data_IF_675204938326
#
_entry.id   IF_675204938326
#
_cell.length_a   1.000
_cell.length_b   1.000
_cell.length_c   1.000
_cell.angle_alpha   90.00
_cell.angle_beta   90.00
_cell.angle_gamma   90.00
#
_symmetry.space_group_name_H-M   'P 1'
#
loop_
_entity.id
_entity.type
_entity.pdbx_description
1 polymer ?
#
# COMPACT_ATOMS: atom_id res chain seq x y z
N UNK A 1 -48.69 50.61 53.57
CA UNK A 1 -47.99 50.79 54.01
C UNK A 1 -46.76 49.89 54.92
N UNK A 2 -47.41 50.18 56.24
CA UNK A 2 -45.82 49.49 56.71
C UNK A 2 -45.52 47.96 56.52
N UNK A 3 -46.73 47.01 56.26
CA UNK A 3 -46.03 45.71 55.94
C UNK A 3 -45.09 45.90 54.96
N UNK A 4 -45.89 46.75 53.44
CA UNK A 4 -44.61 46.84 52.41
C UNK A 4 -43.27 47.53 52.75
N UNK A 5 -42.51 48.26 53.35
CA UNK A 5 -41.85 48.95 54.38
C UNK A 5 -40.87 47.84 54.64
N UNK A 6 -42.06 46.95 55.37
CA UNK A 6 -40.89 45.95 56.30
C UNK A 6 -40.96 44.72 55.32
N UNK A 7 -41.31 44.34 54.42
CA UNK A 7 -40.91 43.07 53.33
C UNK A 7 -39.84 43.58 52.72
N UNK A 8 -39.58 45.27 52.67
CA UNK A 8 -38.65 45.23 51.18
C UNK A 8 -37.25 45.77 52.24
N UNK A 9 -37.50 46.03 53.92
CA UNK A 9 -36.29 46.04 54.17
C UNK A 9 -35.69 44.86 55.00
N UNK A 10 -36.76 43.72 54.78
CA UNK A 10 -36.41 42.55 55.07
C UNK A 10 -35.63 41.86 53.57
N UNK A 11 -36.23 42.14 52.48
CA UNK A 11 -35.09 41.80 51.43
C UNK A 11 -33.73 42.49 50.92
N UNK A 12 -34.00 43.46 51.26
CA UNK A 12 -32.30 44.45 51.37
C UNK A 12 -31.71 43.83 52.08
N UNK A 13 -31.90 42.95 53.09
CA UNK A 13 -31.27 42.10 53.88
C UNK A 13 -30.84 40.96 53.63
N UNK A 14 -31.38 40.30 52.83
CA UNK A 14 -31.39 39.24 52.16
C UNK A 14 -30.30 39.23 50.76
N UNK A 15 -30.69 40.60 50.47
CA UNK A 15 -29.84 40.64 48.95
C UNK A 15 -28.05 41.06 49.51
N UNK A 16 -28.06 41.65 51.01
CA UNK A 16 -27.08 41.91 51.46
C UNK A 16 -26.13 40.53 52.03
N UNK A 17 -26.87 39.83 52.16
CA UNK A 17 -26.51 38.52 53.37
C UNK A 17 -25.41 37.33 51.99
N UNK A 18 -24.38 37.03 52.69
CA UNK A 18 -23.48 35.93 52.16
C UNK A 18 -23.34 34.70 52.20
N UNK A 19 -24.28 34.60 53.46
CA UNK A 19 -24.84 32.75 53.54
C UNK A 19 -26.22 32.74 53.55
N UNK A 20 -27.17 33.63 53.10
CA UNK A 20 -28.28 33.17 52.72
C UNK A 20 -28.62 31.78 51.56
N UNK A 21 -29.65 30.77 51.93
CA UNK A 21 -30.28 30.35 50.96
C UNK A 21 -30.54 30.82 49.38
N UNK A 22 -30.49 30.65 48.26
CA UNK A 22 -30.73 31.52 47.49
C UNK A 22 -32.40 31.30 47.12
N UNK A 23 -32.53 29.78 47.46
CA UNK A 23 -34.28 29.13 47.38
C UNK A 23 -35.34 30.64 47.69
N UNK A 24 -34.74 31.04 48.71
CA UNK A 24 -36.15 32.35 49.38
C UNK A 24 -35.88 33.40 48.96
N UNK A 25 -35.13 33.15 47.73
CA UNK A 25 -35.63 34.69 46.52
C UNK A 25 -36.84 34.90 45.84
N UNK A 26 -36.86 33.42 45.69
CA UNK A 26 -38.52 33.36 45.27
C UNK A 26 -39.35 33.54 45.67
N UNK A 27 -39.56 33.27 47.29
CA UNK A 27 -40.64 33.12 48.36
C UNK A 27 -40.61 34.71 48.64
N UNK A 28 -39.46 35.24 49.02
CA UNK A 28 -39.39 37.06 49.72
C UNK A 28 -39.80 37.92 47.77
N UNK A 29 -39.98 37.14 46.74
CA UNK A 29 -40.40 38.26 45.65
C UNK A 29 -42.46 37.93 45.55
N UNK A 30 -42.56 36.76 45.82
CA UNK A 30 -43.93 36.23 45.58
C UNK A 30 -44.22 37.02 47.09
N UNK A 31 -43.96 36.94 48.13
CA UNK A 31 -44.62 38.03 49.01
C UNK A 31 -44.75 39.35 48.45
N UNK A 32 -43.49 40.28 48.13
CA UNK A 32 -43.50 41.54 47.57
C UNK A 32 -44.55 41.57 46.82
N UNK A 33 -44.61 40.57 45.77
CA UNK A 33 -45.55 40.89 44.73
C UNK A 33 -46.98 41.00 45.09
N UNK A 34 -47.69 40.15 46.38
CA UNK A 34 -48.72 40.18 46.92
C UNK A 34 -49.20 40.79 47.81
N UNK A 35 -47.96 41.33 48.49
CA UNK A 35 -48.00 42.95 49.37
C UNK A 35 -48.47 44.49 48.35
N UNK A 36 -47.97 44.60 47.04
CA UNK A 36 -47.96 45.53 45.96
C UNK A 36 -49.12 45.32 44.98
N UNK A 37 -49.93 43.96 44.99
CA UNK A 37 -51.13 43.48 44.43
C UNK A 37 -52.42 44.12 45.33
N UNK A 38 -52.21 43.75 46.58
CA UNK A 38 -53.00 43.86 47.79
C UNK A 38 -53.04 45.20 47.93
N UNK A 39 -52.17 45.69 47.57
CA UNK A 39 -52.42 47.50 48.37
C UNK A 39 -52.97 48.11 46.82
N UNK A 40 -52.64 47.56 45.67
CA UNK A 40 -53.18 48.15 44.54
C UNK A 40 -54.94 48.14 44.41
N UNK A 41 -55.09 46.74 44.89
CA UNK A 41 -56.48 46.13 45.20
C UNK A 41 -57.36 47.34 45.65
N UNK A 42 -57.00 47.61 47.41
CA UNK A 42 -57.68 48.63 48.50
C UNK A 42 -57.46 49.66 48.20
N UNK A 43 -56.36 50.30 47.28
CA UNK A 43 -57.01 51.42 46.49
C UNK A 43 -57.60 51.64 45.64
N UNK A 44 -57.78 50.50 44.95
CA UNK A 44 -59.26 50.74 44.03
C UNK A 44 -60.24 50.36 44.40
N UNK A 45 -60.50 50.25 45.59
CA UNK A 45 -61.79 50.24 46.47
C UNK A 45 -61.99 51.55 47.27
N UNK A 46 -61.01 52.26 47.13
CA UNK A 46 -61.65 53.51 47.99
C UNK A 46 -61.84 54.64 47.10
N UNK A 47 -63.36 55.23 47.61
CA UNK A 47 -63.68 56.47 46.58
C UNK A 47 -62.78 57.69 47.40
N UNK A 48 -61.90 57.83 47.90
CA UNK A 48 -61.24 59.01 48.53
C UNK A 48 -60.23 59.51 47.78
N UNK A 49 -59.90 60.56 47.18
CA UNK A 49 -59.08 61.31 46.19
C UNK A 49 -57.46 60.61 46.98
N UNK A 50 -57.07 60.24 46.16
CA UNK A 50 -55.63 59.67 45.48
C UNK A 50 -54.42 58.65 46.86
N UNK A 51 -54.24 57.93 46.43
CA UNK A 51 -53.30 57.05 47.33
C UNK A 51 -52.47 58.42 47.65
N UNK A 52 -51.90 58.15 48.82
CA UNK A 52 -50.79 58.99 50.19
C UNK A 52 -49.68 59.01 49.33
N UNK A 53 -49.35 60.24 48.76
CA UNK A 53 -47.57 60.05 48.61
C UNK A 53 -46.51 58.93 48.79
N UNK A 54 -46.60 58.22 50.39
CA UNK A 54 -46.10 58.00 51.04
C UNK A 54 -45.99 55.91 50.90
N UNK A 55 -47.24 55.60 49.96
CA UNK A 55 -47.48 54.35 49.50
C UNK A 55 -47.27 53.95 48.03
N UNK A 56 -47.64 55.17 47.29
CA UNK A 56 -46.63 55.22 46.01
C UNK A 56 -45.37 54.66 46.15
N UNK A 57 -44.43 55.84 47.03
CA UNK A 57 -43.16 55.70 47.21
C UNK A 57 -42.54 54.08 47.67
N UNK A 58 -43.46 54.06 49.07
CA UNK A 58 -43.37 52.50 49.08
C UNK A 58 -43.59 51.11 48.22
N UNK A 59 -44.62 51.80 47.31
CA UNK A 59 -44.77 50.93 46.20
C UNK A 59 -43.62 50.52 45.32
N UNK A 60 -43.06 51.27 44.71
CA UNK A 60 -42.67 51.77 44.27
C UNK A 60 -41.05 51.09 44.60
N UNK A 61 -40.23 51.54 45.49
CA UNK A 61 -39.57 50.85 46.32
C UNK A 61 -39.46 49.36 46.77
N UNK A 62 -40.67 49.00 46.41
CA UNK A 62 -40.85 47.22 46.36
C UNK A 62 -40.68 46.54 45.37
N UNK A 63 -41.23 47.23 43.86
CA UNK A 63 -41.06 47.50 42.54
C UNK A 63 -39.40 46.86 42.34
N UNK A 64 -38.82 47.97 42.61
CA UNK A 64 -37.40 48.04 42.66
C UNK A 64 -36.50 47.33 43.14
N UNK A 65 -36.47 46.65 44.45
CA UNK A 65 -36.59 45.31 44.65
C UNK A 65 -36.91 43.82 44.59
N UNK A 66 -38.13 43.96 44.41
CA UNK A 66 -39.06 42.65 43.62
C UNK A 66 -38.42 42.32 41.92
N UNK A 67 -37.87 43.59 41.28
CA UNK A 67 -36.93 42.97 40.13
C UNK A 67 -35.59 42.47 40.47
N UNK A 68 -35.23 42.73 41.70
CA UNK A 68 -33.73 42.41 41.63
C UNK A 68 -33.92 40.71 42.41
N UNK A 69 -35.05 40.85 43.56
CA UNK A 69 -35.41 39.37 43.71
C UNK A 69 -35.59 38.23 42.45
N UNK A 70 -36.89 38.62 41.53
CA UNK A 70 -36.73 38.34 40.54
C UNK A 70 -35.93 37.38 40.13
N UNK A 71 -34.43 38.67 39.35
CA UNK A 71 -33.61 38.21 38.84
C UNK A 71 -32.87 37.28 39.32
N UNK A 72 -32.51 37.41 40.48
CA UNK A 72 -31.78 36.77 41.71
C UNK A 72 -32.06 35.20 41.65
N UNK A 73 -33.49 34.78 41.50
CA UNK A 73 -33.75 33.42 41.48
C UNK A 73 -33.97 33.23 40.30
N UNK A 74 -33.99 34.03 39.29
CA UNK A 74 -33.83 33.22 37.67
C UNK A 74 -32.36 32.65 37.69
N UNK A 75 -31.18 33.60 38.36
CA UNK A 75 -29.77 33.36 37.90
C UNK A 75 -29.51 31.81 38.95
N UNK A 76 -30.30 31.81 39.86
CA UNK A 76 -29.97 30.94 40.56
C UNK A 76 -30.56 29.58 39.93
N UNK A 77 -31.66 29.74 39.35
CA UNK A 77 -32.00 28.56 38.48
C UNK A 77 -31.25 27.94 37.59
N UNK A 78 -31.07 29.00 36.79
CA UNK A 78 -29.75 28.65 35.64
C UNK A 78 -28.25 27.95 36.34
N UNK A 79 -28.26 28.50 37.06
CA UNK A 79 -26.84 28.12 38.47
C UNK A 79 -27.19 26.57 38.74
N UNK A 80 -28.12 26.31 38.81
CA UNK A 80 -28.53 25.02 40.14
C UNK A 80 -28.27 24.21 38.75
N UNK A 81 -28.76 24.66 37.61
CA UNK A 81 -29.18 23.31 36.59
C UNK A 81 -27.93 23.60 35.83
N UNK A 82 -26.81 24.39 35.55
CA UNK A 82 -25.32 24.10 35.25
C UNK A 82 -24.72 22.98 36.26
N UNK A 83 -24.90 23.35 37.59
CA UNK A 83 -24.47 22.62 38.38
C UNK A 83 -24.37 21.64 38.67
N UNK A 84 -25.50 20.69 38.30
CA UNK A 84 -25.97 19.44 38.92
C UNK A 84 -25.42 18.20 37.66
N UNK A 85 -24.75 18.07 36.78
CA UNK A 85 -23.92 17.60 36.07
C UNK A 85 -22.27 17.35 36.09
N UNK A 86 -22.06 18.29 36.49
CA UNK A 86 -20.29 18.82 36.72
C UNK A 86 -19.48 17.42 37.53
N UNK A 87 -20.14 17.45 38.70
CA UNK A 87 -18.75 16.82 39.42
C UNK A 87 -18.98 15.03 38.73
N UNK A 88 -20.16 14.24 38.42
CA UNK A 88 -20.36 13.48 37.66
C UNK A 88 -19.77 13.21 36.26
N UNK A 89 -19.92 14.62 35.07
CA UNK A 89 -18.97 14.66 33.81
C UNK A 89 -17.52 14.81 34.75
N UNK A 90 -17.32 14.90 35.51
CA UNK A 90 -15.84 15.16 35.70
C UNK A 90 -15.15 14.33 36.30
N UNK A 91 -16.23 13.34 36.89
CA UNK A 91 -15.50 11.78 37.41
C UNK A 91 -15.87 10.91 35.72
N UNK A 92 -16.53 10.90 34.93
CA UNK A 92 -16.36 10.52 33.98
C UNK A 92 -15.55 10.60 32.91
N UNK A 93 -15.13 11.91 33.17
CA UNK A 93 -13.29 11.84 32.20
C UNK A 93 -12.45 11.59 33.17
N UNK A 94 -12.18 11.36 33.96
CA UNK A 94 -11.16 11.33 34.81
C UNK A 94 -10.93 9.83 35.37
N UNK A 95 -11.40 8.93 35.35
CA UNK A 95 -11.07 7.31 35.51
C UNK A 95 -11.09 6.84 34.44
N UNK A 96 -11.73 6.86 33.43
CA UNK A 96 -10.78 6.29 31.86
C UNK A 96 -9.35 6.89 32.35
N UNK A 97 -9.37 8.55 32.53
CA UNK A 97 -7.68 8.92 32.37
C UNK A 97 -6.80 8.44 33.20
N UNK A 98 -7.25 7.90 34.55
CA UNK A 98 -6.37 7.37 35.99
C UNK A 98 -6.35 6.14 35.53
N UNK A 99 -7.16 5.37 34.76
CA UNK A 99 -6.93 4.04 34.09
C UNK A 99 -6.04 4.21 33.32
N UNK A 100 -5.68 4.94 32.21
CA UNK A 100 -4.72 5.09 31.34
C UNK A 100 -3.24 5.32 31.61
N UNK A 101 -3.48 6.23 32.92
CA UNK A 101 -2.38 6.98 33.21
C UNK A 101 -1.32 5.68 34.43
N UNK A 102 -2.39 5.04 35.06
CA UNK A 102 -2.12 3.73 36.01
C UNK A 102 -1.33 2.40 35.16
N UNK A 103 -1.43 2.36 33.40
CA UNK A 103 -1.70 0.66 32.88
C UNK A 103 -0.19 0.93 32.94
N UNK A 104 0.01 -0.79 33.59
CA UNK A 104 1.35 -1.09 33.78
C UNK A 104 1.95 -1.47 31.94
N UNK A 105 1.00 -1.91 31.38
CA UNK A 105 1.31 -2.72 30.13
C UNK A 105 1.43 -1.97 28.62
N UNK A 106 1.94 -2.27 28.09
CA UNK A 106 2.02 -1.65 26.66
C UNK A 106 0.91 -1.91 25.33
N UNK A 107 0.46 -1.06 24.94
CA UNK A 107 -0.52 -1.54 24.08
C UNK A 107 0.09 -1.24 22.43
N UNK A 108 -1.03 -2.50 21.95
CA UNK A 108 -0.50 -2.87 20.55
C UNK A 108 -1.02 -1.26 19.68
N UNK A 109 -0.80 -1.33 18.65
CA UNK A 109 -0.30 -0.03 17.59
C UNK A 109 -2.41 0.07 17.20
N UNK A 110 -2.87 -0.72 16.90
CA UNK A 110 -4.10 -0.80 16.75
C UNK A 110 -5.28 -0.26 17.94
N UNK A 111 -4.74 -0.78 19.12
CA UNK A 111 -5.49 -0.18 20.64
C UNK A 111 -4.75 1.52 20.67
N UNK A 112 -3.65 1.24 20.36
CA UNK A 112 -3.12 2.89 20.77
C UNK A 112 -4.37 4.13 19.76
N UNK A 113 -4.01 3.69 18.75
CA UNK A 113 -5.44 4.54 17.70
C UNK A 113 -6.45 4.58 18.39
N UNK A 114 -7.00 3.92 18.81
CA UNK A 114 -8.88 3.48 19.11
C UNK A 114 -8.52 4.46 20.58
N UNK A 115 -7.64 4.27 21.57
CA UNK A 115 -7.56 5.21 22.18
C UNK A 115 -7.45 6.85 21.95
N UNK A 116 -6.56 6.86 21.35
CA UNK A 116 -6.20 8.60 20.67
C UNK A 116 -7.48 9.05 20.25
N UNK A 117 -8.48 8.08 19.41
CA UNK A 117 -9.35 8.79 18.91
C UNK A 117 -10.50 9.11 20.36
N UNK A 118 -10.50 8.41 21.10
CA UNK A 118 -11.37 8.29 22.35
C UNK A 118 -11.07 10.20 23.36
N UNK A 119 -9.41 9.94 23.33
CA UNK A 119 -9.27 11.14 24.31
C UNK A 119 -9.52 12.37 23.70
N UNK A 120 -9.25 12.37 22.07
CA UNK A 120 -9.72 13.42 21.52
C UNK A 120 -11.16 13.85 21.91
N UNK A 121 -12.02 12.86 21.67
CA UNK A 121 -13.52 13.32 22.05
C UNK A 121 -13.38 13.62 23.55
N UNK A 122 -12.61 13.43 24.48
CA UNK A 122 -12.83 13.53 25.70
C UNK A 122 -12.50 14.74 25.78
N UNK A 123 -11.63 15.30 25.42
CA UNK A 123 -10.82 16.44 25.50
C UNK A 123 -11.29 17.51 24.95
N UNK A 124 -12.30 17.21 23.74
CA UNK A 124 -13.20 18.17 23.88
C UNK A 124 -14.78 18.54 24.48
N UNK A 125 -15.36 17.52 24.82
CA UNK A 125 -16.27 17.20 25.70
C UNK A 125 -15.80 18.36 27.32
N UNK A 126 -14.88 18.11 27.65
CA UNK A 126 -13.44 18.58 29.34
C UNK A 126 -14.03 19.98 28.72
N UNK A 127 -13.28 20.68 27.20
CA UNK A 127 -13.27 22.11 27.06
C UNK A 127 -14.68 22.22 27.07
N UNK A 128 -15.69 22.00 26.31
CA UNK A 128 -17.29 22.15 26.63
C UNK A 128 -17.72 22.03 28.47
N UNK A 129 -17.06 21.55 29.20
CA UNK A 129 -17.34 21.56 30.76
C UNK A 129 -17.07 22.84 31.14
N UNK A 130 -15.75 23.77 30.49
CA UNK A 130 -15.08 24.33 31.18
C UNK A 130 -16.10 25.86 30.65
N UNK A 131 -16.27 26.18 29.46
CA UNK A 131 -17.43 26.87 29.04
C UNK A 131 -18.43 27.10 30.13
N UNK A 132 -19.04 25.67 30.41
CA UNK A 132 -20.11 25.66 31.32
C UNK A 132 -19.31 26.22 32.63
N UNK A 133 -18.56 26.39 33.25
CA UNK A 133 -17.92 26.85 34.19
C UNK A 133 -17.99 28.19 34.48
N UNK A 134 -17.57 28.99 32.90
CA UNK A 134 -17.22 30.22 32.98
C UNK A 134 -18.55 30.65 32.75
N UNK A 135 -19.41 30.20 32.32
CA UNK A 135 -21.25 30.36 32.37
C UNK A 135 -21.66 30.42 33.96
N UNK A 136 -21.26 29.07 34.97
CA UNK A 136 -21.65 29.54 36.15
C UNK A 136 -20.82 30.69 36.98
N UNK A 137 -19.84 30.97 36.45
CA UNK A 137 -19.02 32.22 36.97
C UNK A 137 -19.47 33.51 36.61
N UNK A 138 -20.13 33.98 35.47
CA UNK A 138 -20.99 34.71 35.36
C UNK A 138 -22.24 35.23 36.73
N UNK A 139 -23.12 33.49 36.49
CA UNK A 139 -24.12 33.87 37.26
C UNK A 139 -23.45 34.07 39.10
N UNK A 140 -22.12 33.67 39.51
CA UNK A 140 -22.16 33.36 40.82
C UNK A 140 -21.45 35.06 41.09
N UNK A 141 -21.21 35.93 39.83
CA UNK A 141 -20.95 37.01 40.19
C UNK A 141 -21.97 38.04 39.92
N UNK A 142 -23.28 37.78 38.84
CA UNK A 142 -24.31 38.19 39.57
C UNK A 142 -25.31 37.84 40.71
N UNK A 143 -25.15 36.34 41.19
CA UNK A 143 -25.15 36.43 43.02
C UNK A 143 -24.82 36.52 43.92
N UNK A 144 -23.73 37.72 43.67
CA UNK A 144 -22.89 38.21 44.86
C UNK A 144 -23.99 38.87 45.92
N UNK A 145 -23.58 38.89 47.35
CA UNK A 145 -22.48 38.33 48.03
C UNK A 145 -22.19 36.77 47.82
N UNK A 146 -22.79 36.05 47.64
CA UNK A 146 -22.95 34.58 47.88
C UNK A 146 -21.58 33.79 47.84
N UNK A 147 -21.12 33.44 48.90
CA UNK A 147 -19.46 33.22 48.72
C UNK A 147 -19.46 31.88 48.59
N UNK A 148 -20.17 30.94 48.97
CA UNK A 148 -20.36 29.27 48.81
C UNK A 148 -20.36 29.32 47.08
N UNK A 149 -20.96 29.54 46.68
CA UNK A 149 -21.20 29.81 45.01
C UNK A 149 -19.71 29.54 44.13
N UNK A 150 -19.12 30.97 44.56
CA UNK A 150 -17.81 31.25 44.33
C UNK A 150 -16.90 30.48 44.66
N UNK A 151 -16.95 29.97 45.52
CA UNK A 151 -15.93 28.63 46.04
C UNK A 151 -15.86 27.35 45.30
N UNK A 152 -17.32 27.23 45.30
CA UNK A 152 -17.74 26.13 43.97
C UNK A 152 -17.05 25.83 42.79
N UNK A 153 -17.47 27.40 42.27
CA UNK A 153 -16.89 27.31 41.10
C UNK A 153 -15.70 27.66 40.96
N UNK A 154 -14.64 28.45 41.69
CA UNK A 154 -13.14 28.00 42.08
C UNK A 154 -12.52 26.91 41.67
N UNK A 155 -13.47 25.86 42.97
CA UNK A 155 -13.03 24.61 42.95
C UNK A 155 -13.13 23.46 41.91
N UNK A 156 -13.92 23.63 41.19
CA UNK A 156 -14.23 23.08 39.95
C UNK A 156 -13.26 23.15 38.42
N UNK A 157 -13.22 24.82 38.42
CA UNK A 157 -12.12 24.90 37.42
C UNK A 157 -11.22 24.82 37.65
N UNK A 158 -10.07 24.72 38.62
CA UNK A 158 -9.10 24.47 38.77
C UNK A 158 -9.13 22.64 38.72
N UNK A 159 -9.50 22.00 39.24
CA UNK A 159 -9.92 20.53 39.09
C UNK A 159 -10.24 20.04 37.62
N UNK A 160 -11.26 20.52 36.49
CA UNK A 160 -11.31 20.54 35.25
C UNK A 160 -9.92 20.64 34.55
N UNK A 161 -9.71 22.15 35.01
CA UNK A 161 -8.39 22.63 34.20
C UNK A 161 -7.43 21.39 34.58
N UNK A 162 -6.85 21.16 35.17
CA UNK A 162 -6.12 19.62 35.70
C UNK A 162 -6.23 18.47 34.96
N UNK A 163 -7.88 18.31 34.62
CA UNK A 163 -7.52 17.12 33.86
C UNK A 163 -7.59 17.04 32.16
N UNK A 164 -7.86 18.56 32.15
CA UNK A 164 -7.42 19.08 31.03
C UNK A 164 -6.07 18.78 30.19
N UNK A 165 -5.45 19.31 31.11
CA UNK A 165 -4.17 19.74 31.07
C UNK A 165 -3.40 17.91 30.88
N UNK A 166 -3.27 17.19 31.99
CA UNK A 166 -3.11 15.87 31.62
C UNK A 166 -3.63 14.82 30.91
N UNK A 167 -5.48 14.77 30.13
CA UNK A 167 -5.51 14.34 29.26
C UNK A 167 -4.62 14.93 27.78
N UNK A 168 -4.40 15.90 27.73
CA UNK A 168 -3.46 16.52 26.60
C UNK A 168 -2.24 16.32 26.50
N UNK A 169 -1.61 15.96 27.89
CA UNK A 169 -0.17 15.95 27.91
C UNK A 169 -0.10 14.14 27.37
N UNK A 170 -1.10 13.36 28.09
CA UNK A 170 -1.34 11.95 27.48
C UNK A 170 -1.55 11.48 26.03
N UNK A 171 -2.39 12.20 25.91
CA UNK A 171 -2.73 12.46 24.20
C UNK A 171 -2.11 13.24 23.26
N UNK A 172 -1.35 14.18 23.37
CA UNK A 172 0.47 14.32 22.74
C UNK A 172 1.71 13.08 22.68
N UNK A 173 1.81 12.69 23.79
CA UNK A 173 2.67 11.33 24.36
C UNK A 173 2.31 10.29 23.33
N UNK A 174 1.38 9.66 23.68
CA UNK A 174 0.68 8.49 22.80
C UNK A 174 0.62 8.78 21.25
N UNK A 175 0.03 10.19 21.32
CA UNK A 175 0.56 10.60 19.46
C UNK A 175 1.52 10.37 19.20
N UNK A 176 2.56 10.79 19.40
CA UNK A 176 4.32 10.96 19.34
C UNK A 176 4.76 9.40 18.71
N UNK A 177 3.93 8.58 20.12
CA UNK A 177 4.39 6.98 19.77
C UNK A 177 4.47 6.60 18.70
N UNK A 178 2.89 6.92 18.05
CA UNK A 178 1.98 6.33 17.00
C UNK A 178 2.80 6.78 16.39
N UNK A 179 2.96 7.70 16.01
CA UNK A 179 3.52 8.63 14.93
C UNK A 179 4.58 7.97 14.25
N UNK A 180 5.79 7.62 15.77
CA UNK A 180 7.13 7.11 15.49
C UNK A 180 6.77 5.74 15.23
N UNK A 181 5.94 5.07 15.13
CA UNK A 181 5.66 3.56 14.61
C UNK A 181 5.15 3.80 13.27
N UNK A 182 4.39 4.67 13.08
CA UNK A 182 3.71 5.03 12.03
C UNK A 182 5.24 5.10 10.71
N UNK A 183 5.84 6.12 10.98
CA UNK A 183 7.31 6.37 10.42
C UNK A 183 8.21 5.09 10.48
N UNK A 184 8.25 4.54 11.14
CA UNK A 184 9.25 2.89 11.47
C UNK A 184 8.04 2.15 10.35
N UNK A 185 6.97 1.75 10.26
CA UNK A 185 6.22 1.00 9.35
C UNK A 185 6.46 1.52 8.18
N UNK A 186 5.98 2.49 7.51
CA UNK A 186 6.21 3.32 6.40
C UNK A 186 7.81 3.34 5.75
N UNK A 187 8.65 3.36 6.86
CA UNK A 187 10.41 3.14 6.38
C UNK A 187 10.43 1.81 6.07
N UNK A 188 10.19 0.90 6.81
CA UNK A 188 10.08 -0.71 6.46
C UNK A 188 9.41 -0.96 4.97
N UNK A 189 8.08 -0.46 4.99
CA UNK A 189 7.40 -0.79 3.57
C UNK A 189 8.25 -0.45 2.22
N UNK A 190 8.84 0.57 2.50
CA UNK A 190 10.26 1.02 1.87
C UNK A 190 10.90 0.12 0.97
N UNK A 191 11.30 -0.62 2.34
CA UNK A 191 12.51 -1.62 2.04
C UNK A 191 11.76 -2.20 1.55
N UNK A 192 10.76 -3.02 1.83
CA UNK A 192 9.90 -4.09 1.31
C UNK A 192 9.91 -4.34 -0.15
N UNK A 193 9.18 -2.98 -0.69
CA UNK A 193 9.02 -2.59 -1.91
C UNK A 193 10.44 -2.86 -2.70
N UNK A 194 11.28 -2.28 -2.23
CA UNK A 194 12.95 -2.02 -2.78
C UNK A 194 13.21 -3.85 -3.21
N UNK A 195 13.34 -4.50 -2.25
CA UNK A 195 13.26 -5.86 -2.51
C UNK A 195 12.69 -6.42 -3.59
N UNK A 196 11.34 -6.09 -3.17
CA UNK A 196 10.53 -6.84 -4.08
C UNK A 196 11.09 -6.62 -5.67
N UNK A 197 10.65 -5.37 -5.46
CA UNK A 197 11.41 -4.96 -7.15
C UNK A 197 12.78 -4.93 -7.44
N UNK A 198 13.61 -5.66 -6.77
CA UNK A 198 15.16 -5.79 -6.76
C UNK A 198 14.67 -7.70 -6.92
N UNK A 199 14.04 -8.17 -6.18
CA UNK A 199 13.59 -9.90 -6.40
C UNK A 199 13.24 -9.96 -8.37
N UNK A 200 12.52 -8.87 -8.42
CA UNK A 200 11.92 -9.15 -10.35
C UNK A 200 12.94 -9.12 -11.07
N UNK A 201 13.97 -8.20 -10.90
CA UNK A 201 15.09 -8.34 -11.80
C UNK A 201 15.84 -9.83 -12.00
N UNK A 202 16.32 -10.46 -10.88
CA UNK A 202 16.67 -11.51 -10.23
C UNK A 202 16.33 -12.98 -10.79
N UNK A 203 16.50 -12.94 -12.03
CA UNK A 203 15.72 -14.31 -13.36
C UNK A 203 17.30 -14.77 -13.94
N UNK A 204 17.14 -15.82 -14.23
CA UNK A 204 17.98 -16.31 -14.99
C UNK A 204 18.64 -15.60 -16.44
N UNK A 205 17.64 -15.51 -16.66
CA UNK A 205 17.89 -14.38 -17.85
C UNK A 205 18.96 -13.23 -17.80
N UNK A 206 18.82 -12.68 -17.01
CA UNK A 206 19.61 -11.58 -16.89
C UNK A 206 21.02 -11.73 -16.50
N UNK A 207 21.48 -10.79 -17.39
CA UNK A 207 23.29 -10.59 -17.08
C UNK A 207 24.06 -10.68 -16.01
N UNK A 208 25.21 -11.40 -15.83
CA UNK A 208 26.04 -11.03 -14.43
C UNK A 208 26.43 -10.39 -14.10
N UNK A 209 26.38 -9.17 -15.00
CA UNK A 209 27.17 -7.66 -14.78
C UNK A 209 25.89 -7.28 -14.18
N UNK A 210 24.57 -7.47 -14.50
CA UNK A 210 23.59 -6.27 -13.76
C UNK A 210 23.24 -7.30 -12.20
N UNK A 211 23.51 -8.65 -12.12
CA UNK A 211 23.47 -9.16 -10.91
C UNK A 211 24.41 -9.28 -9.83
N UNK A 212 25.86 -8.59 -10.40
CA UNK A 212 26.69 -7.93 -9.52
C UNK A 212 26.88 -6.70 -9.45
N UNK A 213 26.25 -6.46 -10.13
CA UNK A 213 25.66 -4.36 -9.46
C UNK A 213 24.93 -4.42 -8.38
N UNK A 214 23.93 -5.69 -8.52
CA UNK A 214 23.18 -5.71 -7.55
C UNK A 214 23.27 -6.07 -6.29
N UNK A 215 24.50 -7.14 -6.01
CA UNK A 215 25.24 -7.49 -4.93
C UNK A 215 26.19 -6.69 -4.66
N UNK A 216 26.93 -5.93 -5.25
CA UNK A 216 28.09 -4.81 -4.79
C UNK A 216 27.43 -3.83 -4.31
N UNK A 217 26.10 -3.40 -4.45
CA UNK A 217 25.69 -1.85 -4.49
C UNK A 217 24.52 -1.75 -3.64
N UNK A 218 23.19 -2.08 -4.49
CA UNK A 218 22.17 -2.51 -3.68
C UNK A 218 21.81 -3.63 -2.93
N UNK A 219 22.17 -4.49 -2.46
CA UNK A 219 21.98 -5.32 -1.26
C UNK A 219 22.88 -4.67 -0.05
N UNK A 220 24.30 -3.71 -0.53
CA UNK A 220 24.70 -3.34 0.91
C UNK A 220 23.79 -2.05 1.25
N UNK A 221 23.81 -1.46 0.52
CA UNK A 221 22.55 -0.37 0.66
C UNK A 221 21.82 -0.65 1.18
N UNK A 222 21.26 -1.66 1.48
CA UNK A 222 19.95 -2.09 1.94
C UNK A 222 19.80 -2.33 3.55
N UNK A 223 21.09 -3.25 3.42
CA UNK A 223 21.36 -3.73 4.77
C UNK A 223 21.84 -2.61 5.88
N UNK A 224 22.73 -1.75 5.05
CA UNK A 224 22.76 -0.59 6.08
C UNK A 224 21.35 0.12 6.39
N UNK A 225 20.49 0.44 5.56
CA UNK A 225 19.13 0.71 5.39
C UNK A 225 18.33 0.15 6.69
N UNK A 226 18.33 -0.88 7.04
CA UNK A 226 17.39 -2.24 7.66
C UNK A 226 18.73 -2.34 9.03
N UNK A 227 19.74 -1.76 9.26
CA UNK A 227 20.58 -1.89 10.44
C UNK A 227 20.41 -0.85 11.14
N UNK A 228 20.58 0.59 10.53
CA UNK A 228 20.02 1.79 10.74
C UNK A 228 18.78 1.96 11.42
N UNK A 229 17.13 0.84 10.71
CA UNK A 229 16.31 0.74 11.54
C UNK A 229 16.43 0.12 12.68
N UNK A 230 16.74 -0.73 12.65
CA UNK A 230 17.04 -1.77 13.53
C UNK A 230 17.81 -0.86 14.91
N UNK A 231 18.53 0.06 14.98
CA UNK A 231 19.32 0.55 15.68
C UNK A 231 18.64 1.63 15.95
N UNK A 232 17.43 2.13 15.18
CA UNK A 232 16.85 3.36 15.61
C UNK A 232 15.57 2.65 16.87
N UNK A 233 15.01 1.08 16.12
CA UNK A 233 13.88 0.72 16.81
C UNK A 233 14.64 0.54 17.88
N UNK A 234 15.74 0.15 18.65
CA UNK A 234 16.75 -0.21 19.83
C UNK A 234 16.80 1.11 20.47
N UNK A 235 17.11 2.15 20.27
CA UNK A 235 17.71 3.22 20.76
C UNK A 235 16.36 4.22 21.00
N UNK A 236 15.19 3.90 20.51
CA UNK A 236 13.62 4.51 20.84
C UNK A 236 13.87 4.93 23.00
N UNK A 237 13.67 5.99 23.07
CA UNK A 237 13.73 6.87 24.29
C UNK A 237 12.48 5.58 25.60
N UNK A 238 12.47 5.13 26.36
CA UNK A 238 11.95 4.78 27.36
C UNK A 238 10.12 4.77 26.75
N UNK A 239 9.32 3.79 26.06
CA UNK A 239 8.28 3.97 25.32
C UNK A 239 7.40 3.75 26.38
N UNK A 240 6.43 4.86 26.90
CA UNK A 240 5.05 4.43 27.97
C UNK A 240 4.09 3.99 27.56
N UNK A 241 3.51 4.13 26.54
CA UNK A 241 2.38 3.71 25.94
C UNK A 241 1.98 2.79 24.93
N UNK A 242 2.70 2.50 23.86
CA UNK A 242 3.02 1.46 22.90
C UNK A 242 4.30 1.05 22.53
N UNK A 243 3.39 -0.24 22.20
CA UNK A 243 4.75 -1.40 22.13
C UNK A 243 4.79 -1.37 20.35
N UNK A 244 6.31 -1.74 20.72
CA UNK A 244 7.53 -1.32 19.35
C UNK A 244 7.47 -2.43 18.36
N UNK A 245 7.01 -2.68 17.25
CA UNK A 245 6.78 -4.08 16.70
C UNK A 245 7.97 -4.08 15.82
N UNK A 246 8.88 -5.08 16.36
CA UNK A 246 9.78 -5.39 15.99
C UNK A 246 9.84 -6.80 14.32
N UNK A 247 9.03 -7.54 14.75
CA UNK A 247 8.59 -8.25 14.06
C UNK A 247 8.56 -8.11 12.10
N UNK A 248 8.23 -6.54 11.80
CA UNK A 248 8.43 -6.45 10.62
C UNK A 248 9.60 -6.00 10.37
N UNK A 249 10.83 -5.77 11.11
CA UNK A 249 12.15 -5.26 10.34
C UNK A 249 12.54 -7.23 10.30
N UNK A 250 12.37 -8.10 11.57
CA UNK A 250 12.33 -9.50 11.34
C UNK A 250 12.22 -10.24 10.16
N UNK A 251 10.90 -9.65 9.48
CA UNK A 251 10.22 -10.28 8.18
C UNK A 251 10.85 -9.81 6.93
N UNK A 252 11.40 -8.27 6.86
CA UNK A 252 12.02 -7.92 6.01
C UNK A 252 13.91 -8.15 5.74
N UNK A 253 13.98 -8.43 7.16
CA UNK A 253 15.94 -9.43 7.29
C UNK A 253 15.60 -10.80 6.59
N UNK A 254 14.45 -11.38 6.48
CA UNK A 254 14.41 -12.60 6.38
C UNK A 254 14.02 -12.90 4.83
N UNK A 255 13.50 -11.74 4.70
CA UNK A 255 13.20 -11.78 2.72
C UNK A 255 14.40 -11.52 2.57
N UNK A 256 15.57 -10.56 2.62
CA UNK A 256 16.73 -10.04 2.62
C UNK A 256 17.41 -11.44 2.43
N UNK A 257 17.50 -12.09 2.93
CA UNK A 257 18.47 -13.30 3.56
C UNK A 257 17.90 -14.12 2.05
N UNK A 258 16.85 -14.82 2.15
CA UNK A 258 16.37 -15.58 1.03
C UNK A 258 16.48 -14.95 -0.39
N UNK A 259 16.51 -13.11 -0.88
CA UNK A 259 16.75 -12.89 -2.17
C UNK A 259 18.31 -13.15 -2.43
N UNK A 260 19.03 -12.80 -1.47
CA UNK A 260 20.63 -13.15 -1.49
C UNK A 260 21.35 -14.32 -1.53
N UNK A 261 20.31 -15.32 -1.08
CA UNK A 261 20.07 -16.72 -1.94
C UNK A 261 20.20 -17.10 -2.98
N UNK A 262 19.05 -16.66 -3.44
CA UNK A 262 18.53 -16.32 -4.54
C UNK A 262 19.45 -15.67 -6.02
N UNK A 263 19.65 -14.88 -5.39
CA UNK A 263 20.64 -13.40 -6.03
C UNK A 263 22.33 -14.51 -6.38
N UNK A 264 22.49 -15.50 -5.81
CA UNK A 264 23.91 -16.06 -5.50
C UNK A 264 23.89 -17.29 -6.63
N UNK A 265 22.33 -18.05 -6.52
CA UNK A 265 22.11 -18.88 -7.08
C UNK A 265 21.94 -18.58 -8.99
N UNK A 266 21.36 -17.76 -8.54
CA UNK A 266 21.28 -17.13 -10.57
C UNK A 266 22.56 -16.51 -11.17
N UNK A 267 23.60 -15.91 -10.32
CA UNK A 267 24.58 -15.32 -10.77
C UNK A 267 25.62 -16.98 -11.11
N UNK A 268 25.67 -17.46 -10.51
CA UNK A 268 26.56 -19.02 -10.19
C UNK A 268 26.10 -18.91 -12.10
N UNK A 269 24.58 -19.63 -12.11
CA UNK A 269 24.34 -20.22 -13.57
C UNK A 269 24.42 -19.79 -14.57
N UNK A 270 24.19 -18.18 -13.89
CA UNK A 270 24.40 -17.17 -15.05
C UNK A 270 25.93 -17.43 -15.98
N UNK A 271 26.81 -17.58 -15.03
CA UNK A 271 28.59 -17.57 -15.29
C UNK A 271 28.79 -18.90 -15.91
N UNK A 272 27.94 -19.95 -15.10
CA UNK A 272 27.94 -21.40 -16.35
C UNK A 272 27.54 -21.20 -17.55
N UNK A 273 26.29 -20.51 -17.91
CA UNK A 273 25.50 -20.53 -19.03
C UNK A 273 26.57 -19.43 -20.00
N UNK A 274 27.01 -18.24 -19.31
CA UNK A 274 28.36 -17.58 -20.59
C UNK A 274 29.36 -18.42 -21.21
N UNK A 275 29.89 -19.38 -20.25
CA UNK A 275 30.68 -20.14 -20.17
C UNK A 275 30.81 -21.10 -21.42
N UNK A 276 29.30 -21.88 -21.09
CA UNK A 276 28.92 -22.84 -22.03
C UNK A 276 28.83 -21.87 -23.54
N UNK A 277 27.89 -20.53 -23.74
CA UNK A 277 28.04 -20.00 -24.92
C UNK A 277 29.16 -19.87 -25.28
N UNK A 278 30.44 -19.50 -24.64
CA UNK A 278 31.65 -18.79 -24.82
C UNK A 278 32.35 -20.02 -25.67
N UNK A 279 32.09 -21.17 -24.83
CA UNK A 279 32.66 -23.06 -25.78
C UNK A 279 31.93 -22.96 -27.00
N UNK A 280 30.87 -22.57 -26.84
CA UNK A 280 29.92 -22.93 -27.90
C UNK A 280 30.35 -22.10 -29.83
N UNK A 281 30.43 -20.47 -28.90
CA UNK A 281 31.47 -19.72 -29.58
C UNK A 281 32.67 -20.19 -30.16
N UNK A 282 33.27 -20.93 -30.05
CA UNK A 282 34.80 -20.95 -30.15
C UNK A 282 34.34 -22.20 -31.21
N UNK A 283 33.70 -23.28 -30.99
CA UNK A 283 33.18 -24.44 -31.38
C UNK A 283 32.85 -23.90 -32.96
N UNK A 284 32.06 -22.85 -33.22
CA UNK A 284 31.95 -22.22 -34.54
C UNK A 284 32.68 -21.69 -34.83
N UNK A 285 33.66 -20.64 -34.53
CA UNK A 285 34.70 -20.45 -35.02
C UNK A 285 35.62 -21.61 -36.03
N UNK A 286 36.01 -22.50 -35.05
CA UNK A 286 36.51 -23.33 -35.58
C UNK A 286 35.81 -24.18 -37.02
N UNK A 287 34.38 -24.21 -36.75
CA UNK A 287 33.82 -24.63 -38.02
C UNK A 287 34.21 -23.94 -39.01
N UNK A 288 33.98 -22.36 -38.71
CA UNK A 288 34.42 -21.41 -39.75
C UNK A 288 35.68 -21.64 -40.53
N UNK A 289 36.99 -21.94 -39.50
CA UNK A 289 38.41 -21.57 -39.99
C UNK A 289 38.82 -22.61 -40.86
N UNK A 290 38.26 -24.24 -40.07
CA UNK A 290 38.64 -25.39 -40.40
C UNK A 290 38.03 -26.14 -41.48
N UNK A 291 36.69 -26.26 -41.67
CA UNK A 291 36.08 -26.47 -42.31
C UNK A 291 35.44 -25.58 -43.48
N UNK A 292 35.99 -26.09 -45.06
CA UNK A 292 35.16 -26.58 -46.14
C UNK A 292 33.93 -26.47 -45.82
N UNK A 293 32.60 -25.35 -46.82
CA UNK A 293 31.37 -25.01 -46.75
C UNK A 293 30.90 -26.77 -46.63
N UNK A 294 31.34 -27.08 -47.70
CA UNK A 294 30.83 -28.14 -48.26
C UNK A 294 30.73 -29.19 -47.44
N UNK A 295 31.44 -29.42 -46.24
CA UNK A 295 32.01 -30.71 -45.36
C UNK A 295 31.37 -30.54 -44.06
N UNK A 296 30.87 -29.19 -44.03
CA UNK A 296 29.83 -28.99 -42.95
C UNK A 296 29.01 -30.09 -42.12
N UNK A 297 28.85 -30.63 -41.18
CA UNK A 297 28.00 -31.22 -40.98
C UNK A 297 26.15 -30.71 -40.37
N UNK A 298 25.32 -30.91 -41.34
CA UNK A 298 23.97 -30.02 -40.37
C UNK A 298 23.56 -30.51 -39.28
N UNK A 299 24.01 -31.87 -39.29
CA UNK A 299 23.77 -32.42 -37.58
C UNK A 299 24.36 -31.55 -36.59
N UNK A 300 25.52 -31.39 -36.52
CA UNK A 300 26.37 -30.35 -35.54
C UNK A 300 25.77 -29.36 -35.63
N UNK A 301 24.97 -28.17 -36.48
CA UNK A 301 24.59 -26.75 -36.48
C UNK A 301 23.70 -27.51 -35.46
N UNK A 302 22.81 -28.36 -35.41
CA UNK A 302 21.37 -28.35 -35.15
C UNK A 302 21.76 -28.56 -33.52
N UNK A 303 22.55 -29.49 -33.57
CA UNK A 303 23.03 -29.64 -32.12
C UNK A 303 23.78 -28.78 -31.46
N UNK A 304 24.46 -27.40 -31.83
CA UNK A 304 25.23 -26.27 -31.06
C UNK A 304 23.53 -25.66 -31.25
N UNK A 305 22.64 -25.72 -32.24
CA UNK A 305 21.29 -24.62 -31.70
C UNK A 305 20.68 -25.14 -30.93
N UNK A 306 20.07 -26.08 -30.79
CA UNK A 306 19.56 -26.90 -29.46
C UNK A 306 20.14 -26.52 -27.99
N UNK A 307 21.55 -26.44 -28.17
CA UNK A 307 22.07 -26.15 -26.97
C UNK A 307 21.95 -24.68 -26.67
N UNK A 308 21.96 -23.56 -27.36
CA UNK A 308 21.70 -22.54 -27.38
C UNK A 308 20.12 -21.85 -26.66
N UNK A 309 19.40 -22.91 -27.63
CA UNK A 309 18.41 -22.72 -27.34
C UNK A 309 18.08 -23.19 -25.62
N UNK A 310 18.57 -24.13 -25.33
CA UNK A 310 18.49 -24.55 -24.22
C UNK A 310 18.75 -24.24 -22.74
N UNK A 311 19.94 -23.25 -23.77
CA UNK A 311 20.49 -22.20 -22.56
C UNK A 311 19.49 -21.15 -22.55
N UNK A 312 19.31 -20.77 -23.28
CA UNK A 312 18.29 -19.05 -23.03
C UNK A 312 18.73 -17.92 -22.39
N UNK A 313 19.73 -18.11 -22.28
CA UNK A 313 20.62 -16.11 -22.16
C UNK A 313 20.40 -15.65 -23.01
N UNK A 314 20.38 -14.44 -23.19
CA UNK A 314 20.40 -13.38 -24.48
C UNK A 314 21.63 -13.09 -24.96
N UNK A 315 22.73 -13.76 -24.09
CA UNK A 315 24.02 -13.33 -24.69
C UNK A 315 24.15 -14.66 -26.65
N UNK A 316 23.22 -15.76 -26.27
CA UNK A 316 23.55 -17.06 -27.45
C UNK A 316 22.91 -16.46 -28.74
N UNK A 317 21.91 -15.35 -28.31
CA UNK A 317 21.30 -14.54 -29.52
C UNK A 317 22.76 -14.46 -30.31
N UNK A 318 23.73 -13.97 -30.27
CA UNK A 318 24.41 -13.51 -31.03
C UNK A 318 25.18 -15.04 -31.94
N UNK A 319 25.13 -16.45 -31.43
CA UNK A 319 25.82 -17.42 -31.68
C UNK A 319 24.79 -18.03 -32.48
N UNK A 320 23.39 -17.96 -31.77
CA UNK A 320 22.00 -18.77 -33.50
C UNK A 320 22.46 -17.70 -34.56
N UNK A 321 22.60 -16.62 -34.31
CA UNK A 321 22.45 -15.60 -35.90
C UNK A 321 23.48 -16.47 -36.09
N UNK A 322 24.82 -16.52 -35.73
CA UNK A 322 26.01 -17.04 -36.67
C UNK A 322 25.94 -18.65 -37.37
N UNK A 323 24.73 -19.27 -36.20
CA UNK A 323 24.39 -20.76 -36.68
C UNK A 323 23.54 -20.28 -38.54
N UNK A 324 22.55 -19.91 -38.04
CA UNK A 324 21.85 -19.68 -39.28
C UNK A 324 22.57 -18.93 -40.37
N UNK A 325 23.30 -17.90 -40.43
CA UNK A 325 23.86 -17.60 -41.28
C UNK A 325 24.97 -18.81 -42.14
N UNK A 326 25.77 -19.45 -41.21
CA UNK A 326 26.38 -20.58 -41.72
C UNK A 326 25.85 -21.45 -42.92
N UNK A 327 23.98 -22.24 -41.98
CA UNK A 327 23.17 -22.68 -42.53
C UNK A 327 22.46 -22.27 -44.07
N UNK A 328 22.56 -20.85 -43.78
CA UNK A 328 22.89 -20.16 -45.28
C UNK A 328 23.71 -19.99 -46.09
N UNK A 329 24.85 -19.85 -45.86
CA UNK A 329 26.01 -19.77 -46.43
C UNK A 329 26.23 -21.16 -47.51
N UNK A 330 25.84 -22.28 -46.51
CA UNK A 330 26.03 -23.72 -46.86
C UNK A 330 24.50 -24.38 -48.02
N UNK A 331 23.45 -23.39 -47.56
CA UNK A 331 22.68 -24.04 -48.76
C UNK A 331 22.53 -23.39 -49.90
N UNK A 332 23.85 -22.37 -49.99
CA UNK A 332 24.35 -21.46 -51.15
C UNK A 332 24.96 -21.87 -52.36
N UNK A 333 25.93 -23.26 -51.51
CA UNK A 333 26.54 -24.06 -52.17
C UNK A 333 26.41 -25.01 -52.80
N UNK A 334 24.85 -25.96 -52.72
CA UNK A 334 24.71 -27.25 -53.06
C UNK A 334 24.37 -27.51 -54.63
N UNK A 335 25.78 -28.40 -54.46
CA UNK A 335 25.92 -28.79 -55.88
C UNK A 335 24.70 -29.77 -56.84
N UNK A 336 23.92 -29.38 -57.01
CA UNK A 336 22.88 -29.90 -57.43
C UNK A 336 22.86 -30.68 -58.89
N UNK A 337 23.12 -32.16 -58.64
CA UNK A 337 23.69 -32.29 -60.26
C UNK A 337 21.88 -32.55 -61.54
N UNK A 338 21.33 -32.64 -60.85
CA UNK A 338 19.78 -32.29 -62.14
C UNK A 338 20.25 -31.09 -62.30
N UNK A 339 20.00 -30.23 -61.82
CA UNK A 339 20.29 -28.54 -61.81
C UNK A 339 21.57 -27.99 -62.43
N UNK A 340 22.40 -28.19 -62.58
CA UNK A 340 23.85 -28.49 -63.07
C UNK A 340 23.93 -28.89 -64.39
N UNK A 341 23.51 -29.83 -64.58
CA UNK A 341 23.42 -30.85 -65.91
C UNK A 341 22.63 -30.86 -66.59
N UNK A 342 21.01 -30.35 -66.36
CA UNK A 342 20.01 -29.97 -66.90
C UNK A 342 19.45 -29.11 -66.92
N UNK A 343 18.69 -28.76 -67.81
CA UNK A 343 17.04 -28.09 -67.86
C UNK A 343 15.90 -28.37 -68.03
N UNK A 344 15.36 -28.26 -66.81
CA UNK A 344 14.18 -29.09 -66.31
C UNK A 344 12.73 -28.19 -66.50
N UNK A 345 11.87 -29.64 -67.43
CA UNK A 345 10.37 -29.22 -67.13
C UNK A 345 9.65 -30.24 -66.64
N UNK A 346 8.36 -30.27 -65.34
CA UNK A 346 7.62 -30.91 -64.87
C UNK A 346 6.90 -31.92 -66.24
N UNK A 347 6.82 -33.07 -66.54
CA UNK A 347 5.64 -33.55 -67.32
C UNK A 347 5.19 -34.14 -66.62
N UNK A 348 4.92 -35.18 -65.33
CA UNK A 348 4.14 -35.85 -64.37
C UNK A 348 4.71 -36.04 -63.08
N UNK A 349 3.71 -36.51 -62.51
CA UNK A 349 3.97 -36.68 -60.61
C UNK A 349 3.16 -37.56 -60.22
N UNK A 350 3.05 -38.43 -59.70
CA UNK A 350 2.59 -39.43 -58.72
C UNK A 350 3.23 -39.47 -57.29
N UNK A 351 2.29 -40.40 -56.82
CA UNK A 351 2.62 -40.92 -55.38
C UNK A 351 4.21 -41.77 -54.90
N UNK A 352 4.72 -41.94 -56.11
CA UNK A 352 6.56 -42.52 -56.05
C UNK A 352 7.06 -41.57 -57.19
N UNK A 353 7.01 -40.26 -57.42
CA UNK A 353 7.76 -39.50 -57.35
C UNK A 353 7.36 -38.34 -58.48
N UNK A 354 8.22 -37.30 -59.16
CA UNK A 354 8.00 -36.55 -59.95
C UNK A 354 9.27 -37.01 -61.37
N UNK A 355 8.39 -37.22 -62.57
CA UNK A 355 9.03 -36.63 -63.66
C UNK A 355 9.42 -35.82 -64.67
N UNK A 356 10.03 -35.33 -64.90
CA UNK A 356 11.04 -34.24 -65.84
C UNK A 356 11.13 -34.52 -67.23
N UNK A 357 11.07 -33.63 -67.85
CA UNK A 357 11.94 -33.54 -69.07
C UNK A 357 13.08 -32.85 -68.85
N UNK A 358 13.93 -33.53 -69.26
CA UNK A 358 15.26 -32.87 -68.97
C UNK A 358 16.20 -33.03 -70.30
N UNK A 359 16.70 -31.58 -70.45
CA UNK A 359 17.65 -31.57 -71.66
C UNK A 359 18.65 -31.46 -71.16
N UNK A 360 19.48 -32.27 -71.37
CA UNK A 360 21.38 -32.11 -71.26
C UNK A 360 21.87 -31.72 -71.89
N UNK A 361 22.68 -30.18 -70.80
CA UNK A 361 22.86 -29.12 -71.46
C UNK A 361 24.05 -28.92 -72.41
N UNK A 362 25.23 -30.28 -72.19
CA UNK A 362 26.21 -30.36 -72.92
C UNK A 362 26.26 -31.22 -74.37
N UNK A 363 24.79 -31.58 -74.19
CA UNK A 363 24.56 -32.39 -75.97
C UNK A 363 23.33 -31.64 -76.25
N UNK A 364 22.48 -31.17 -76.06
CA UNK A 364 21.14 -30.90 -76.01
C UNK A 364 20.12 -32.34 -76.11
N UNK A 365 20.53 -32.93 -75.61
CA UNK A 365 19.62 -34.08 -75.97
C UNK A 365 18.61 -34.42 -74.60
N UNK A 366 16.99 -34.41 -75.02
CA UNK A 366 16.33 -34.19 -74.30
C UNK A 366 15.92 -36.40 -73.26
N UNK A 367 15.93 -35.77 -72.24
CA UNK A 367 15.74 -37.37 -71.24
C UNK A 367 14.80 -37.31 -70.43
N UNK A 368 14.02 -38.21 -70.05
CA UNK A 368 13.16 -38.22 -69.05
C UNK A 368 13.64 -38.69 -67.70
N UNK A 369 13.78 -37.67 -66.52
CA UNK A 369 14.04 -38.07 -65.10
C UNK A 369 13.24 -38.38 -64.39
N UNK A 370 13.01 -39.17 -64.00
CA UNK A 370 12.50 -39.32 -62.39
C UNK A 370 13.19 -39.41 -61.17
N UNK A 371 12.42 -38.40 -60.30
CA UNK A 371 12.82 -38.27 -58.99
C UNK A 371 12.12 -39.03 -58.09
N UNK A 372 12.64 -39.26 -57.49
CA UNK A 372 12.21 -40.53 -56.28
C UNK A 372 12.67 -40.15 -54.66
N UNK A 373 11.69 -39.58 -53.77
CA UNK A 373 12.00 -39.29 -52.85
C UNK A 373 12.42 -40.81 -51.70
N UNK A 374 14.02 -40.86 -51.41
CA UNK A 374 13.95 -41.90 -50.62
C UNK A 374 14.06 -41.32 -48.94
N UNK A 375 13.39 -42.11 -48.26
CA UNK A 375 13.61 -42.39 -46.82
C UNK A 375 15.41 -42.68 -46.24
N UNK A 376 15.66 -42.14 -45.20
CA UNK A 376 16.82 -42.22 -44.98
C UNK A 376 16.94 -43.01 -44.00
N UNK A 377 16.94 -44.46 -45.01
CA UNK A 377 16.95 -45.66 -43.88
C UNK A 377 17.59 -46.80 -45.20
N UNK A 378 18.71 -47.46 -44.58
CA UNK A 378 19.49 -48.32 -46.10
C UNK A 378 18.64 -49.29 -46.56
N UNK A 379 17.62 -50.09 -45.88
CA UNK A 379 16.72 -50.63 -46.79
C UNK A 379 15.77 -49.66 -47.74
N UNK A 380 15.25 -48.58 -47.78
CA UNK A 380 14.40 -48.04 -48.58
C UNK A 380 15.63 -47.49 -49.70
N UNK A 381 16.95 -47.20 -49.36
CA UNK A 381 17.80 -47.23 -50.54
C UNK A 381 18.21 -48.75 -51.25
N UNK A 382 18.42 -49.35 -50.63
CA UNK A 382 19.15 -50.60 -51.15
C UNK A 382 17.67 -51.39 -52.00
N UNK A 383 16.76 -51.01 -51.72
CA UNK A 383 15.33 -51.50 -52.52
C UNK A 383 15.33 -50.76 -53.78
N UNK A 384 15.50 -49.14 -53.69
CA UNK A 384 15.61 -48.16 -54.53
C UNK A 384 16.88 -48.76 -55.97
N UNK A 385 18.25 -48.92 -55.83
CA UNK A 385 19.22 -49.22 -56.17
C UNK A 385 19.34 -50.37 -57.21
N UNK A 386 18.12 -51.72 -56.27
CA UNK A 386 18.02 -53.15 -56.72
C UNK A 386 16.96 -52.62 -57.96
N UNK A 387 15.91 -51.90 -58.03
CA UNK A 387 14.84 -51.86 -59.03
C UNK A 387 15.58 -51.14 -60.06
N UNK A 388 16.75 -49.96 -59.67
CA UNK A 388 17.30 -49.74 -60.44
C UNK A 388 18.28 -50.69 -61.27
N UNK A 389 19.02 -51.21 -61.18
CA UNK A 389 20.05 -52.57 -60.84
C UNK A 389 19.04 -53.49 -62.25
N UNK A 390 17.87 -53.60 -62.15
CA UNK A 390 17.21 -54.47 -62.91
C UNK A 390 17.05 -54.05 -63.99
N UNK A 391 16.31 -52.71 -64.11
CA UNK A 391 15.98 -51.65 -65.07
C UNK A 391 17.30 -51.21 -66.27
N UNK A 392 18.46 -51.64 -65.58
CA UNK A 392 19.88 -51.23 -66.13
C UNK A 392 20.32 -53.06 -66.99
N UNK A 393 19.50 -53.89 -66.86
CA UNK A 393 20.02 -55.06 -67.48
C UNK A 393 18.53 -55.27 -68.43
N UNK A 394 17.63 -54.63 -68.41
CA UNK A 394 16.88 -54.65 -69.59
C UNK A 394 17.09 -54.02 -71.17
N UNK A 395 17.70 -54.63 -72.00
CA UNK A 395 17.80 -53.95 -74.16
C UNK A 395 16.66 -54.45 -74.48
N UNK A 396 15.79 -54.35 -74.82
CA UNK A 396 14.59 -54.46 -75.68
C UNK A 396 13.82 -53.13 -76.09
N UNK A 397 13.43 -53.53 -77.72
CA UNK A 397 13.29 -51.99 -77.98
C UNK A 397 11.36 -51.72 -77.38
N UNK A 398 10.78 -52.58 -76.97
CA UNK A 398 9.45 -52.60 -76.44
C UNK A 398 9.85 -52.08 -74.72
N UNK A 399 10.67 -51.82 -74.41
CA UNK A 399 10.99 -51.48 -72.99
C UNK A 399 12.39 -50.01 -72.93
N UNK A 400 11.53 -49.10 -72.08
CA UNK A 400 11.78 -47.69 -71.58
C UNK A 400 13.80 -48.15 -71.80
N UNK A 401 14.37 -47.41 -72.27
CA UNK A 401 16.47 -47.28 -72.28
C UNK A 401 16.11 -46.91 -70.89
N UNK A 402 16.98 -47.47 -70.09
CA UNK A 402 17.88 -46.95 -68.81
C UNK A 402 19.29 -46.12 -69.43
N UNK A 403 19.32 -44.80 -69.15
CA UNK A 403 20.40 -44.23 -69.51
C UNK A 403 21.74 -43.75 -68.04
N UNK A 404 21.20 -44.02 -67.09
CA UNK A 404 22.10 -43.50 -65.95
C UNK A 404 20.61 -43.06 -64.39
N UNK A 405 21.69 -43.19 -63.32
CA UNK A 405 20.93 -42.30 -62.18
C UNK A 405 21.86 -42.48 -61.09
N UNK A 406 21.84 -41.48 -60.46
CA UNK A 406 22.08 -40.97 -59.04
C UNK A 406 21.55 -40.69 -58.19
N UNK A 407 21.82 -40.53 -56.53
CA UNK A 407 21.49 -39.89 -55.43
C UNK A 407 22.09 -38.32 -55.37
N UNK A 408 20.75 -37.62 -54.63
CA UNK A 408 20.83 -36.21 -54.26
C UNK A 408 20.51 -36.12 -53.01
N UNK A 409 21.69 -35.87 -51.69
CA UNK A 409 20.96 -35.66 -51.01
C UNK A 409 20.87 -33.65 -50.72
N UNK A 410 19.47 -32.82 -51.16
CA UNK A 410 19.75 -31.74 -50.88
C UNK A 410 19.19 -31.34 -49.46
N UNK A 411 19.68 -30.40 -48.89
CA UNK A 411 19.11 -29.20 -48.02
C UNK A 411 17.90 -29.44 -47.89
N UNK A 412 17.28 -28.90 -46.28
CA UNK A 412 16.11 -28.51 -46.28
C UNK A 412 15.25 -27.82 -47.03
N UNK A 413 14.40 -27.90 -47.58
CA UNK A 413 13.79 -26.55 -48.25
C UNK A 413 13.73 -26.32 -50.17
N UNK A 414 14.98 -27.37 -50.38
CA UNK A 414 15.21 -27.85 -51.74
C UNK A 414 14.15 -28.80 -52.84
N UNK A 415 13.04 -29.11 -51.85
CA UNK A 415 12.61 -30.88 -52.17
C UNK A 415 11.63 -30.76 -53.39
#
# INVERSE_FOLDING_TARGET
>A
CSRIQHLVKEAYLLLKDYDVFPETYAASANNIDDAIKHAIFQCAQCDSEFPSDKLIQSCKEAEDVLVQLKSRSVDWKYYTAAKAPIKHLLNEYRTPLLNQLTMDTLRDYSEAIAVQRVFSNMIANIARLQNTLEVMRLFAQRLHPLKNIKLYVTFFENKVARVHEQATNFLNELSAECNDEEELAGSIAKVADKLTSLGSLIVPATGPEILEAILDNDIPGIEDQLELLANTSQAAEIRKFVRRDVSKIDTVMSQLMVLKHELAEVLKKAYEDEKTISAIAEQLRRLIDQTLIDDLSYDKLEALERQLLDNGSPSAYVQLYEVESLRDRKLDTYPSELRSKFTIKIIGGDSFGCVFEAEFKLIEMKYAVKRIPLKRRDAAVKKALNEVKALASFEHKGIVRYHNSWIEEPPSGWQ
#
